data_IF_393962397308
#
_entry.id   IF_393962397308
#
_cell.length_a   1.000
_cell.length_b   1.000
_cell.length_c   1.000
_cell.angle_alpha   90.00
_cell.angle_beta   90.00
_cell.angle_gamma   90.00
#
_symmetry.space_group_name_H-M   'P 1'
#
loop_
_entity.id
_entity.type
_entity.pdbx_description
1 polymer ?
#
# COMPACT_ATOMS: atom_id res chain seq x y z
N UNK A 1 -11.59 9.51 -13.36
CA UNK A 1 -10.79 8.75 -12.73
C UNK A 1 -10.05 9.39 -11.24
N UNK A 2 -9.86 9.15 -10.30
CA UNK A 2 -9.76 8.95 -9.13
C UNK A 2 -8.04 8.29 -9.00
N UNK A 3 -7.18 8.68 -8.47
CA UNK A 3 -5.85 8.14 -8.04
C UNK A 3 -5.65 8.49 -6.59
N UNK A 4 -5.87 7.50 -5.68
CA UNK A 4 -5.42 7.96 -4.11
C UNK A 4 -3.83 7.53 -3.91
N UNK A 5 -3.55 8.20 -3.27
CA UNK A 5 -1.83 8.12 -2.90
C UNK A 5 -1.58 8.20 -1.74
N UNK A 6 -1.96 7.16 -0.45
CA UNK A 6 -2.91 7.19 0.72
C UNK A 6 -1.42 6.74 1.56
N UNK A 7 -0.61 7.04 2.59
CA UNK A 7 0.33 7.26 3.49
C UNK A 7 1.66 6.11 2.64
N UNK A 8 2.45 6.88 1.83
CA UNK A 8 3.50 6.18 1.24
C UNK A 8 5.05 6.23 1.42
N UNK A 9 4.83 6.72 2.62
CA UNK A 9 6.19 7.31 3.38
C UNK A 9 6.31 6.21 4.53
N UNK A 10 5.92 4.93 5.11
CA UNK A 10 5.90 4.28 6.17
C UNK A 10 7.62 3.69 6.45
N UNK A 11 8.20 3.54 7.38
CA UNK A 11 9.47 3.36 7.90
C UNK A 11 9.10 1.68 7.76
N UNK A 12 7.80 0.90 7.59
CA UNK A 12 7.97 -0.69 7.75
C UNK A 12 6.78 -1.24 5.88
N UNK A 13 6.90 -0.10 5.19
CA UNK A 13 6.02 -0.26 3.84
C UNK A 13 6.08 -1.83 3.37
N UNK A 14 4.84 -1.85 2.26
CA UNK A 14 5.07 -2.75 1.45
C UNK A 14 4.55 -1.77 0.08
N UNK A 15 4.68 -2.10 -1.22
CA UNK A 15 4.21 -1.58 -2.35
C UNK A 15 2.58 -1.77 -2.10
N UNK A 16 1.99 -1.71 -1.58
CA UNK A 16 0.58 -1.95 -1.42
C UNK A 16 -0.69 -1.05 -2.94
N UNK A 17 -1.21 -2.33 -3.64
CA UNK A 17 -2.29 -1.91 -4.73
C UNK A 17 -3.75 -2.57 -4.65
N UNK A 18 -4.44 -1.31 -4.30
CA UNK A 18 -5.72 -1.83 -4.20
C UNK A 18 -6.27 -2.15 -5.63
N UNK A 19 -7.10 -3.69 -5.96
CA UNK A 19 -7.70 -4.07 -7.16
C UNK A 19 -9.03 -4.43 -5.94
N UNK A 20 -10.25 -4.62 -6.46
CA UNK A 20 -11.43 -5.07 -5.74
C UNK A 20 -12.74 -4.92 -6.97
N UNK A 21 -12.91 -5.99 -7.61
CA UNK A 21 -13.89 -6.47 -8.51
C UNK A 21 -15.64 -6.43 -7.83
N UNK A 22 -15.28 -6.93 -7.13
CA UNK A 22 -16.57 -7.46 -6.18
C UNK A 22 -17.53 -6.14 -5.56
N UNK A 23 -16.72 -5.04 -5.46
CA UNK A 23 -17.40 -3.77 -5.20
C UNK A 23 -17.25 -2.84 -6.22
N UNK A 24 -16.50 -2.40 -7.25
CA UNK A 24 -16.87 -1.93 -8.64
C UNK A 24 -17.33 -2.24 -9.26
N UNK A 25 -18.09 -0.97 -9.84
CA UNK A 25 -19.75 -1.39 -10.54
C UNK A 25 -18.65 -1.64 -11.73
N UNK A 26 -19.36 -3.06 -12.74
CA UNK A 26 -19.13 -3.43 -13.89
C UNK A 26 -18.14 -2.81 -14.94
N UNK A 27 -18.81 -1.33 -15.25
CA UNK A 27 -18.79 -0.38 -16.53
C UNK A 27 -17.77 -0.13 -16.17
N UNK A 28 -16.75 -0.30 -14.71
CA UNK A 28 -15.93 0.72 -14.72
C UNK A 28 -14.59 -0.20 -14.49
N UNK A 29 -14.51 -1.55 -14.23
CA UNK A 29 -13.68 -2.48 -14.09
C UNK A 29 -12.72 -2.58 -15.34
N UNK A 30 -12.76 -2.71 -16.66
CA UNK A 30 -11.75 -2.37 -17.83
C UNK A 30 -10.70 -1.01 -17.28
N UNK A 31 -11.58 0.24 -16.69
CA UNK A 31 -10.66 1.11 -16.57
C UNK A 31 -9.66 1.05 -15.12
N UNK A 32 -10.36 0.43 -14.09
CA UNK A 32 -9.17 -0.07 -12.87
C UNK A 32 -8.51 -0.76 -13.28
N UNK A 33 -8.40 -1.50 -13.96
CA UNK A 33 -7.58 -3.03 -14.47
C UNK A 33 -6.38 -2.54 -15.21
N UNK A 34 -6.39 -1.56 -15.96
CA UNK A 34 -5.55 -0.52 -16.85
C UNK A 34 -4.68 0.09 -15.83
N UNK A 35 -4.97 0.60 -14.60
CA UNK A 35 -3.96 1.31 -13.73
C UNK A 35 -3.29 0.32 -13.26
N UNK A 36 -4.47 -0.42 -12.32
CA UNK A 36 -3.97 -1.68 -12.16
C UNK A 36 -2.25 -2.27 -12.47
N UNK A 37 -2.32 -2.37 -13.74
CA UNK A 37 -1.70 -3.10 -14.27
C UNK A 37 -0.49 -1.81 -15.09
N UNK A 38 -0.97 -0.70 -15.00
CA UNK A 38 0.47 0.80 -14.80
C UNK A 38 1.18 0.57 -14.06
N UNK A 39 0.59 0.14 -12.72
CA UNK A 39 1.53 0.14 -11.14
C UNK A 39 2.50 -0.96 -11.26
N UNK A 40 2.30 -2.23 -12.12
CA UNK A 40 2.61 -3.52 -11.92
C UNK A 40 3.99 -2.93 -13.23
N UNK A 41 3.29 -2.55 -14.20
CA UNK A 41 4.18 -2.53 -15.01
C UNK A 41 5.61 -1.77 -14.68
N UNK A 42 5.40 -0.78 -14.00
CA UNK A 42 6.47 0.24 -13.15
C UNK A 42 7.27 -0.70 -12.15
N UNK A 43 6.65 -1.58 -11.28
CA UNK A 43 7.03 -1.96 -9.99
C UNK A 43 8.08 -3.87 -10.78
N UNK A 44 7.25 -3.99 -11.72
CA UNK A 44 7.97 -5.52 -12.46
C UNK A 44 9.22 -5.27 -13.04
N UNK A 45 9.64 -4.41 -13.74
CA UNK A 45 10.96 -3.87 -14.27
C UNK A 45 12.05 -3.34 -13.34
N UNK A 46 11.66 -2.73 -12.18
CA UNK A 46 12.22 -2.38 -11.18
C UNK A 46 12.57 -3.42 -9.90
N UNK A 47 12.50 -4.41 -10.37
CA UNK A 47 12.23 -5.41 -9.50
C UNK A 47 11.74 -5.23 -8.29
N UNK A 48 10.86 -4.54 -8.16
CA UNK A 48 9.61 -4.07 -7.23
C UNK A 48 8.81 -4.88 -6.41
N UNK A 49 9.30 -5.75 -5.16
CA UNK A 49 7.94 -6.36 -4.92
C UNK A 49 6.74 -5.65 -4.64
N UNK A 50 5.46 -6.17 -4.76
CA UNK A 50 4.25 -5.38 -4.55
C UNK A 50 3.25 -6.11 -3.90
N UNK A 51 2.19 -5.81 -3.47
CA UNK A 51 1.19 -6.39 -2.51
C UNK A 51 -0.67 -6.06 -2.79
N UNK A 52 -1.44 -7.38 -3.49
CA UNK A 52 -2.57 -6.86 -3.66
C UNK A 52 -3.83 -6.58 -2.41
N UNK A 53 -4.17 -5.70 -2.43
CA UNK A 53 -5.52 -5.59 -0.72
C UNK A 53 -6.70 -5.77 -1.38
N UNK A 54 -8.07 -6.08 -0.83
CA UNK A 54 -9.40 -5.37 -1.48
C UNK A 54 -9.28 -3.99 -0.86
N UNK A 55 -10.78 -3.24 -1.74
CA UNK A 55 -10.97 -2.11 -1.06
C UNK A 55 -11.72 -2.44 -0.15
N UNK A 56 -11.52 -1.90 1.37
CA UNK A 56 -11.91 -1.97 2.65
C UNK A 56 -12.74 -0.38 3.23
N UNK A 57 -13.03 0.54 2.25
CA UNK A 57 -13.73 1.87 1.87
C UNK A 57 -13.03 2.46 3.06
N UNK A 58 -11.67 2.16 3.77
CA UNK A 58 -10.92 3.09 4.56
C UNK A 58 -10.24 4.85 4.17
N UNK A 59 -10.29 4.55 2.86
CA UNK A 59 -9.41 5.67 1.73
C UNK A 59 -10.07 6.53 1.11
N UNK A 60 -9.74 7.71 0.78
CA UNK A 60 -10.67 8.70 -0.14
C UNK A 60 -11.08 8.30 -1.60
N UNK A 61 -10.68 6.83 -1.92
CA UNK A 61 -11.74 6.74 -3.00
C UNK A 61 -13.04 6.35 -2.78
N UNK A 62 -13.05 5.70 -1.79
CA UNK A 62 -14.89 5.30 -1.06
C UNK A 62 -15.69 6.10 -2.10
N UNK A 63 -15.77 7.62 -1.64
CA UNK A 63 -16.89 8.04 -2.72
C UNK A 63 -16.89 8.07 -4.26
N UNK A 64 -15.95 7.99 -4.95
CA UNK A 64 -15.44 8.01 -6.18
C UNK A 64 -16.68 6.45 -6.47
N UNK A 65 -15.73 5.29 -6.14
CA UNK A 65 -16.19 4.18 -5.98
C UNK A 65 -17.64 4.00 -6.09
N UNK A 66 -18.35 4.84 -5.50
CA UNK A 66 -19.81 4.99 -5.05
C UNK A 66 -20.47 5.54 -6.65
N UNK A 67 -20.30 6.33 -7.17
CA UNK A 67 -20.33 7.37 -8.16
C UNK A 67 -20.14 6.67 -9.36
N UNK A 68 -19.30 5.50 -9.13
CA UNK A 68 -18.84 4.55 -10.56
C UNK A 68 -18.11 5.39 -11.26
N UNK A 69 -16.82 6.05 -10.79
CA UNK A 69 -15.86 6.69 -10.87
C UNK A 69 -14.95 5.59 -11.24
N UNK A 70 -13.63 5.46 -12.27
CA UNK A 70 -12.72 4.52 -12.26
C UNK A 70 -11.63 4.81 -10.88
N UNK A 71 -11.34 4.14 -10.47
CA UNK A 71 -10.46 5.15 -8.96
C UNK A 71 -9.80 3.23 -9.13
N UNK A 72 -8.40 3.99 -8.62
CA UNK A 72 -7.14 3.46 -8.01
C UNK A 72 -6.51 3.71 -6.83
N UNK A 73 -6.18 2.51 -5.95
CA UNK A 73 -4.96 3.62 -4.93
C UNK A 73 -3.70 2.77 -4.68
N UNK A 74 -3.02 3.42 -4.66
CA UNK A 74 -1.77 3.21 -4.41
C UNK A 74 -0.65 3.22 -2.47
N UNK A 75 -0.86 2.24 -2.02
CA UNK A 75 -0.41 2.68 -0.94
C UNK A 75 0.74 1.97 -0.27
N UNK A 76 1.91 2.98 0.69
CA UNK A 76 3.23 2.37 0.71
C UNK A 76 2.76 1.35 2.35
N UNK A 77 1.54 1.75 3.28
CA UNK A 77 1.20 1.40 4.39
C UNK A 77 -0.21 1.39 4.64
N UNK A 78 -0.96 0.27 4.72
CA UNK A 78 -2.45 0.27 5.22
C UNK A 78 -2.38 -0.47 6.57
N UNK A 79 -3.36 -0.32 7.97
CA UNK A 79 -3.55 -1.32 8.61
C UNK A 79 -3.34 -2.65 8.69
N UNK A 80 -2.50 -3.43 9.71
CA UNK A 80 -2.12 -4.48 8.93
C UNK A 80 -0.76 -4.25 9.64
N UNK A 81 -0.33 -6.32 10.04
CA UNK A 81 1.16 -6.50 10.37
C UNK A 81 1.99 -7.17 9.22
N UNK A 82 3.05 -6.71 8.82
CA UNK A 82 4.35 -7.36 8.07
C UNK A 82 4.22 -8.71 8.36
N UNK A 83 3.97 -9.61 7.09
CA UNK A 83 4.46 -11.17 7.74
C UNK A 83 6.14 -11.57 7.57
N UNK A 84 6.30 -12.56 7.88
CA UNK A 84 7.62 -12.90 7.61
C UNK A 84 8.27 -13.11 5.79
N UNK A 85 6.97 -13.59 5.08
CA UNK A 85 7.29 -13.82 3.86
C UNK A 85 7.57 -11.84 2.88
N UNK A 86 6.44 -11.10 3.71
CA UNK A 86 6.85 -9.75 2.77
C UNK A 86 7.93 -9.62 3.41
N UNK A 87 8.39 -9.39 4.45
CA UNK A 87 9.84 -9.23 4.70
C UNK A 87 11.11 -9.67 4.10
N UNK A 88 10.91 -10.84 3.84
CA UNK A 88 12.07 -11.53 2.77
C UNK A 88 11.76 -11.48 1.04
N UNK A 89 10.60 -11.04 0.61
CA UNK A 89 10.19 -10.81 -0.80
C UNK A 89 11.20 -9.10 -0.45
N UNK A 90 10.64 -7.97 0.00
CA UNK A 90 11.07 -7.09 0.09
C UNK A 90 13.39 -6.84 0.63
N UNK A 91 13.34 -7.49 1.38
CA UNK A 91 14.94 -8.10 2.14
C UNK A 91 15.51 -8.59 0.64
N UNK A 92 15.35 -9.34 -0.23
CA UNK A 92 15.76 -10.14 -0.92
C UNK A 92 16.24 -8.83 -2.36
N UNK A 93 14.97 -7.69 -2.30
CA UNK A 93 14.98 -6.57 -3.75
C UNK A 93 15.89 -5.66 -2.98
N UNK A 94 15.29 -4.71 -1.61
CA UNK A 94 16.38 -3.78 -1.73
C UNK A 94 17.52 -3.93 -0.55
N UNK A 95 17.99 -4.83 -0.21
CA UNK A 95 19.56 -5.08 -0.18
C UNK A 95 19.71 -4.57 1.33
N UNK A 96 18.95 -3.78 1.74
CA UNK A 96 19.28 -2.97 3.27
C UNK A 96 18.16 -2.62 3.96
N UNK A 97 18.06 -2.83 5.56
CA UNK A 97 17.58 -2.34 6.65
C UNK A 97 15.96 -1.06 6.67
N UNK A 98 15.64 -1.52 5.82
CA UNK A 98 14.10 -0.84 5.52
C UNK A 98 13.14 -1.59 5.39
N UNK A 99 12.26 -1.33 5.87
CA UNK A 99 10.95 -3.12 6.51
C UNK A 99 11.55 -4.06 6.89
N UNK A 100 12.30 -3.93 7.81
CA UNK A 100 12.51 -5.18 8.46
C UNK A 100 11.70 -5.66 9.31
N UNK A 101 10.98 -4.92 9.69
CA UNK A 101 9.87 -5.76 11.31
C UNK A 101 8.47 -6.25 11.06
N UNK A 102 9.20 -7.80 10.89
CA UNK A 102 8.12 -9.07 11.19
C UNK A 102 7.41 -8.61 12.27
N UNK A 103 6.06 -8.76 12.06
CA UNK A 103 4.96 -9.03 13.38
C UNK A 103 4.95 -7.61 14.18
N UNK A 104 5.17 -6.52 13.08
CA UNK A 104 4.80 -4.97 13.23
C UNK A 104 4.23 -4.48 12.57
N UNK A 105 3.32 -3.48 13.08
CA UNK A 105 2.44 -2.64 12.01
C UNK A 105 2.83 -1.84 10.97
N UNK A 106 2.70 -1.77 9.84
CA UNK A 106 3.01 -1.54 8.68
C UNK A 106 3.03 0.21 8.66
N UNK A 107 2.14 0.15 9.34
CA UNK A 107 1.58 2.00 9.90
C UNK A 107 2.77 2.58 11.46
N UNK A 108 3.22 2.43 11.97
CA UNK A 108 4.20 2.19 13.12
C UNK A 108 3.78 3.51 13.77
N UNK A 109 4.36 4.21 12.79
CA UNK A 109 4.01 6.19 13.52
C UNK A 109 2.56 6.84 12.92
N UNK A 110 2.07 6.66 11.82
CA UNK A 110 0.95 7.01 11.44
C UNK A 110 -0.29 7.73 12.87
N UNK A 111 -0.71 7.14 13.71
CA UNK A 111 -1.16 7.24 14.40
C UNK A 111 -1.01 7.44 16.13
N UNK A 112 0.40 7.57 16.12
CA UNK A 112 0.94 7.49 17.52
C UNK A 112 0.88 9.33 17.86
N UNK A 113 -0.53 9.95 18.62
CA UNK A 113 -0.05 11.34 18.62
C UNK A 113 0.95 12.29 18.75
N UNK A 114 2.36 11.92 19.66
CA UNK A 114 3.19 12.74 20.39
C UNK A 114 4.44 11.93 19.65
N UNK A 115 5.24 10.71 19.23
CA UNK A 115 6.51 10.20 18.87
C UNK A 115 6.79 10.66 17.55
N UNK A 116 7.25 11.89 17.76
CA UNK A 116 8.38 12.41 16.46
C UNK A 116 9.80 12.33 17.62
N UNK A 117 10.13 11.54 18.20
CA UNK A 117 11.09 11.31 19.14
C UNK A 117 11.46 9.69 18.65
N UNK A 118 10.80 8.67 18.25
CA UNK A 118 10.63 7.49 17.97
C UNK A 118 11.28 7.24 17.23
N UNK A 119 10.57 7.95 15.70
CA UNK A 119 10.29 7.56 14.05
C UNK A 119 12.15 8.61 13.26
N UNK A 120 12.88 9.66 14.68
CA UNK A 120 13.73 9.99 13.99
C UNK A 120 15.08 9.16 14.40
N UNK A 121 14.93 8.06 15.02
CA UNK A 121 16.46 7.34 15.33
C UNK A 121 16.16 6.16 14.67
N UNK A 122 15.51 5.15 13.94
CA UNK A 122 15.49 3.64 13.74
C UNK A 122 16.35 3.02 15.04
N UNK A 123 15.43 2.77 16.13
CA UNK A 123 15.51 2.25 16.97
C UNK A 123 13.59 2.05 17.60
N UNK A 124 12.95 1.93 16.59
CA UNK A 124 11.71 1.45 17.49
C UNK A 124 11.32 1.32 18.68
N UNK A 125 9.47 1.16 18.48
CA UNK A 125 9.02 1.23 20.25
C UNK A 125 7.99 0.67 20.18
#
# INVERSE_FOLDING_TARGET
MNLNFDMLASPNFIFGIYDDNTVTPVSVIPGSHRITRSCIDYFEPNRLSWDYTNFSGRNDYGPFVAEGIVCEDLFACTGGIKSQEQRDRYLKMLGLILCEMVNADLDLCYHKKWLISICSIFNIY
#
